data_IF_634337254615
#
_entry.id   IF_634337254615
#
_cell.length_a   1.000
_cell.length_b   1.000
_cell.length_c   1.000
_cell.angle_alpha   90.00
_cell.angle_beta   90.00
_cell.angle_gamma   90.00
#
_symmetry.space_group_name_H-M   'P 1'
#
loop_
_entity.id
_entity.type
_entity.pdbx_description
1 polymer ?
#
# COMPACT_ATOMS: atom_id res chain seq x y z
N UNK A 1 -9.28 5.78 27.86
CA UNK A 1 -8.86 6.53 26.64
C UNK A 1 -8.99 5.71 25.30
N UNK A 2 -9.89 5.52 24.42
CA UNK A 2 -9.74 5.32 23.48
C UNK A 2 -8.11 5.93 22.60
N UNK A 3 -7.16 5.94 22.47
CA UNK A 3 -7.03 7.35 21.20
C UNK A 3 -7.71 6.55 19.40
N UNK A 4 -7.99 7.86 19.39
CA UNK A 4 -8.44 7.77 17.89
C UNK A 4 -7.15 7.19 16.96
N UNK A 5 -6.99 6.08 16.38
CA UNK A 5 -6.59 5.11 15.79
C UNK A 5 -7.29 6.03 14.39
N UNK A 6 -6.34 7.03 13.75
CA UNK A 6 -6.92 7.08 11.73
C UNK A 6 -7.02 6.17 11.35
N UNK A 7 -8.71 6.04 11.23
CA UNK A 7 -8.98 5.32 10.81
C UNK A 7 -9.31 5.24 8.89
N UNK A 8 -8.71 4.57 8.26
CA UNK A 8 -8.87 4.86 6.62
C UNK A 8 -10.58 4.43 6.63
N UNK A 9 -10.77 5.59 5.07
CA UNK A 9 -12.52 5.26 4.83
C UNK A 9 -12.89 4.27 4.42
N UNK A 10 -12.09 3.41 4.00
CA UNK A 10 -12.54 1.76 3.53
C UNK A 10 -12.69 1.00 5.17
N UNK A 11 -11.58 1.40 6.15
CA UNK A 11 -12.11 0.58 7.65
C UNK A 11 -13.48 1.15 8.22
N UNK A 12 -13.58 2.46 8.02
CA UNK A 12 -15.13 2.80 7.91
C UNK A 12 -15.78 2.27 7.82
N UNK A 13 -16.00 2.44 6.50
CA UNK A 13 -16.92 0.93 5.45
C UNK A 13 -17.17 0.33 6.17
N UNK A 14 -16.13 -0.61 6.20
CA UNK A 14 -16.24 -2.28 6.52
C UNK A 14 -16.87 -1.86 8.17
N UNK A 15 -16.55 -1.33 8.98
CA UNK A 15 -17.40 -0.89 10.43
C UNK A 15 -18.58 -1.06 10.14
N UNK A 16 -19.35 -0.29 9.25
CA UNK A 16 -20.42 0.46 9.04
C UNK A 16 -21.41 -0.66 8.10
N UNK A 17 -20.89 -1.19 7.62
CA UNK A 17 -21.45 -2.14 6.15
C UNK A 17 -20.87 -4.10 6.27
N UNK A 18 -19.98 -3.86 7.31
CA UNK A 18 -19.81 -5.47 7.83
C UNK A 18 -18.80 -5.68 6.44
N UNK A 19 -17.92 -7.13 6.70
CA UNK A 19 -16.79 -7.41 5.54
C UNK A 19 -17.20 -7.70 4.05
N UNK A 20 -17.03 -7.30 3.23
CA UNK A 20 -17.68 -7.96 1.92
C UNK A 20 -17.16 -9.05 1.37
N UNK A 21 -17.73 -9.66 0.75
CA UNK A 21 -17.23 -11.38 0.29
C UNK A 21 -15.75 -11.32 -0.89
N UNK A 22 -15.04 -12.39 -0.17
CA UNK A 22 -14.02 -12.44 -1.05
C UNK A 22 -13.89 -12.74 -2.63
N UNK A 23 -13.11 -12.40 -3.22
CA UNK A 23 -13.24 -12.60 -4.62
C UNK A 23 -13.05 -13.82 -4.91
N UNK A 24 -14.05 -14.34 -6.00
CA UNK A 24 -14.08 -15.93 -6.67
C UNK A 24 -12.42 -16.23 -7.00
N UNK A 25 -12.04 -17.43 -7.16
CA UNK A 25 -10.97 -17.54 -7.70
C UNK A 25 -9.39 -17.19 -7.18
N UNK A 26 -9.82 -15.96 -6.31
CA UNK A 26 -8.51 -15.37 -5.37
C UNK A 26 -8.18 -15.82 -4.25
N UNK A 27 -6.68 -15.96 -3.49
CA UNK A 27 -6.68 -16.46 -2.54
C UNK A 27 -6.12 -14.78 -1.22
N UNK A 28 -6.71 -14.28 -1.43
CA UNK A 28 -6.52 -12.75 -1.15
C UNK A 28 -8.39 -12.55 -0.32
N UNK A 29 -8.05 -11.88 1.13
CA UNK A 29 -9.04 -11.34 1.86
C UNK A 29 -8.91 -9.86 1.25
N UNK A 30 -10.91 -9.36 1.23
CA UNK A 30 -11.09 -8.35 0.87
C UNK A 30 -9.74 -6.90 1.46
N UNK A 31 -9.39 -6.77 2.75
CA UNK A 31 -8.57 -6.06 2.68
C UNK A 31 -7.04 -6.24 2.32
N UNK A 32 -6.32 -7.55 1.81
CA UNK A 32 -5.22 -7.62 0.63
C UNK A 32 -5.56 -7.05 -0.31
N UNK A 33 -6.90 -7.41 -0.42
CA UNK A 33 -7.18 -7.04 -2.49
C UNK A 33 -7.54 -5.45 -2.12
N UNK A 34 -7.76 -4.79 -1.48
CA UNK A 34 -7.31 -3.06 -1.31
C UNK A 34 -6.38 -3.00 -1.44
N UNK A 35 -4.94 -3.25 -1.02
CA UNK A 35 -3.38 -3.08 -1.39
C UNK A 35 -3.54 -3.39 -2.92
N UNK A 36 -3.63 -4.76 -3.26
CA UNK A 36 -2.91 -5.31 -4.21
C UNK A 36 -3.76 -4.55 -5.15
N UNK A 37 -5.55 -3.86 -5.35
CA UNK A 37 -5.86 -3.23 -6.11
C UNK A 37 -5.22 -1.57 -6.13
N UNK A 38 -4.84 -1.32 -5.43
CA UNK A 38 -4.19 -0.01 -5.11
C UNK A 38 -2.54 -0.20 -5.71
N UNK A 39 -1.94 -0.85 -5.34
CA UNK A 39 -0.95 -1.40 -6.13
C UNK A 39 -0.84 -1.65 -7.52
N UNK A 40 -1.83 -2.21 -8.39
CA UNK A 40 -2.15 -2.98 -9.74
C UNK A 40 -2.28 -1.79 -10.66
N UNK A 41 -3.27 -0.11 -9.68
CA UNK A 41 -2.94 0.91 -10.81
C UNK A 41 -1.37 1.17 -11.37
N UNK A 42 -0.25 0.94 -10.39
CA UNK A 42 1.52 0.95 -10.82
C UNK A 42 2.18 0.29 -11.43
N UNK A 43 0.91 -1.14 -11.87
CA UNK A 43 1.73 -2.25 -12.45
C UNK A 43 2.43 -1.27 -14.13
N UNK A 44 3.93 -1.30 -14.44
CA UNK A 44 4.35 -1.03 -14.98
C UNK A 44 5.93 -0.89 -15.66
N UNK A 45 6.07 -0.68 -17.11
CA UNK A 45 7.73 -1.30 -17.31
C UNK A 45 8.41 0.01 -17.75
N UNK A 46 9.49 0.22 -17.61
CA UNK A 46 10.24 1.15 -18.19
C UNK A 46 10.95 0.75 -19.21
N UNK A 47 11.19 1.17 -20.34
CA UNK A 47 12.70 0.90 -21.04
C UNK A 47 13.92 1.83 -20.45
N UNK A 48 14.78 1.60 -20.52
CA UNK A 48 15.90 1.62 -19.82
C UNK A 48 16.19 3.53 -19.80
N UNK A 49 15.98 3.78 -21.12
CA UNK A 49 16.29 5.20 -21.91
C UNK A 49 15.29 6.09 -21.12
N UNK A 50 14.13 5.74 -21.16
CA UNK A 50 12.93 6.49 -20.29
C UNK A 50 12.84 6.70 -19.32
N UNK A 51 13.47 5.62 -18.48
CA UNK A 51 13.86 5.38 -16.93
C UNK A 51 14.95 6.48 -16.49
N UNK A 52 16.07 6.76 -16.98
CA UNK A 52 16.82 7.47 -17.20
C UNK A 52 16.19 8.91 -17.07
N UNK A 53 15.57 9.69 -18.26
CA UNK A 53 15.21 10.50 -18.66
C UNK A 53 13.73 11.05 -17.48
N UNK A 54 13.01 9.78 -16.96
CA UNK A 54 12.23 10.19 -15.84
C UNK A 54 13.09 10.25 -14.74
N UNK A 55 14.09 9.85 -14.16
CA UNK A 55 14.54 9.84 -13.42
C UNK A 55 15.27 11.42 -12.96
N UNK A 56 15.77 12.27 -13.88
CA UNK A 56 16.43 13.22 -13.95
C UNK A 56 14.98 14.16 -14.29
N UNK A 57 14.59 14.32 -14.93
CA UNK A 57 13.78 15.65 -15.21
C UNK A 57 12.04 15.29 -14.81
N UNK A 58 11.43 14.07 -14.04
CA UNK A 58 10.51 13.83 -13.99
C UNK A 58 10.36 14.58 -12.12
N UNK A 59 8.63 14.65 -12.00
CA UNK A 59 8.86 14.98 -10.55
C UNK A 59 8.19 14.24 -9.75
N UNK A 60 8.08 12.94 -10.40
CA UNK A 60 7.18 11.69 -9.63
C UNK A 60 8.49 10.53 -9.25
N UNK A 61 8.30 10.19 -8.37
CA UNK A 61 9.11 8.65 -8.32
C UNK A 61 8.91 7.48 -9.25
N UNK A 62 9.58 6.77 -9.67
CA UNK A 62 8.93 5.59 -10.51
C UNK A 62 8.22 4.81 -9.67
N UNK A 63 6.83 4.13 -10.77
CA UNK A 63 5.74 3.42 -9.95
C UNK A 63 6.21 2.58 -8.88
N UNK A 64 7.13 1.42 -9.36
CA UNK A 64 8.15 0.88 -8.41
C UNK A 64 7.71 1.55 -7.22
N UNK A 65 8.47 2.46 -6.77
CA UNK A 65 8.52 2.77 -5.41
C UNK A 65 7.76 3.89 -4.98
N UNK A 66 6.87 4.43 -6.03
CA UNK A 66 5.00 4.58 -5.26
C UNK A 66 4.91 3.59 -4.74
N UNK A 67 4.87 2.48 -4.80
CA UNK A 67 4.09 1.39 -4.37
C UNK A 67 4.67 0.97 -2.82
N UNK A 68 5.90 0.65 -3.21
CA UNK A 68 6.98 0.35 -2.13
C UNK A 68 6.99 1.36 -0.97
N UNK A 69 7.08 2.27 -1.49
CA UNK A 69 7.17 3.44 -0.80
C UNK A 69 6.46 3.84 0.61
N UNK A 70 5.40 4.08 -0.09
CA UNK A 70 3.69 4.47 0.54
C UNK A 70 3.39 3.46 1.46
N UNK A 71 3.54 2.28 0.76
CA UNK A 71 2.99 0.77 1.67
C UNK A 71 3.75 0.62 2.38
N UNK A 72 4.92 0.68 3.01
CA UNK A 72 6.15 0.65 3.87
C UNK A 72 6.10 1.50 5.08
N UNK A 73 5.40 2.64 4.68
CA UNK A 73 5.15 3.26 5.74
C UNK A 73 3.61 3.39 6.49
N UNK A 74 3.16 2.30 6.09
CA UNK A 74 1.80 2.06 6.67
C UNK A 74 1.75 0.69 7.18
N UNK A 75 1.42 1.22 8.78
CA UNK A 75 1.93 -0.51 9.73
C UNK A 75 0.76 -1.36 9.42
N UNK A 76 -0.64 -0.86 8.79
CA UNK A 76 -2.04 -1.60 8.51
C UNK A 76 -1.40 -2.23 6.97
N UNK A 77 -0.81 -1.87 6.27
CA UNK A 77 0.08 -2.58 5.54
C UNK A 77 0.94 -3.97 6.07
N UNK A 78 1.48 -3.53 6.55
CA UNK A 78 2.05 -4.87 7.30
C UNK A 78 1.44 -5.70 7.68
N UNK A 79 0.57 -5.14 8.89
CA UNK A 79 -0.13 -6.35 9.57
C UNK A 79 -1.15 -7.17 8.40
N UNK A 80 -1.78 -6.73 7.86
CA UNK A 80 -2.90 -6.76 6.35
C UNK A 80 -1.80 -8.17 5.82
N UNK A 81 -0.38 -8.10 5.39
CA UNK A 81 0.79 -9.16 5.27
C UNK A 81 0.94 -10.20 6.20
N UNK A 82 1.22 -9.85 6.91
CA UNK A 82 1.62 -10.27 8.09
C UNK A 82 3.20 -10.31 8.20
N UNK A 83 3.67 -9.07 7.63
CA UNK A 83 4.84 -8.88 7.79
C UNK A 83 5.91 -8.39 8.62
N UNK A 84 6.56 -9.53 9.46
CA UNK A 84 7.40 -9.04 10.60
C UNK A 84 7.92 -7.68 10.76
N UNK A 85 8.23 -7.30 12.22
CA UNK A 85 8.49 -6.27 12.40
C UNK A 85 10.07 -6.02 11.69
N UNK A 86 10.60 -4.45 11.27
CA UNK A 86 11.87 -4.65 10.80
C UNK A 86 11.94 -5.33 9.29
N UNK A 87 11.24 -6.04 8.70
CA UNK A 87 11.43 -6.28 7.08
C UNK A 87 11.47 -4.95 6.36
N UNK A 88 11.72 -5.01 4.91
CA UNK A 88 11.76 -3.82 3.99
C UNK A 88 10.51 -3.33 4.08
N UNK A 89 9.12 -4.49 4.02
CA UNK A 89 8.03 -3.69 4.22
C UNK A 89 7.14 -3.20 5.00
N UNK A 90 7.59 -3.19 6.16
CA UNK A 90 7.31 -2.85 7.81
C UNK A 90 8.48 -2.68 8.85
N UNK A 91 9.31 -1.70 8.20
CA UNK A 91 10.28 -0.77 8.63
C UNK A 91 10.31 -0.39 9.90
N UNK A 92 11.07 -0.32 10.85
CA UNK A 92 10.94 0.51 12.70
C UNK A 92 10.59 1.65 12.28
N UNK A 93 11.39 2.72 11.04
CA UNK A 93 11.57 3.91 11.22
C UNK A 93 10.49 3.84 9.97
N UNK A 94 9.15 4.86 10.20
CA UNK A 94 8.35 5.27 9.20
C UNK A 94 8.39 6.49 8.99
N UNK A 95 7.95 7.23 7.91
CA UNK A 95 7.84 9.06 7.66
C UNK A 95 6.17 9.41 7.63
N UNK A 96 5.95 9.69 8.38
CA UNK A 96 4.85 10.36 8.14
C UNK A 96 4.29 12.14 8.60
N UNK A 97 3.96 12.57 7.29
CA UNK A 97 3.26 14.12 7.59
C UNK A 97 2.22 14.34 7.67
N UNK A 98 1.23 14.18 7.53
CA UNK A 98 -0.47 14.29 7.47
C UNK A 98 -1.26 13.18 8.69
#
# INVERSE_FOLDING_TARGET
MEELKKRSAYQEYVRDNGEEPSLPGLKYTPKQLFWISAANIWCGKYRPEVLKLRLQAGSHSPAQFRVIGTVSNLEEFGETFGCSPGSPMRPAKKCSVW
#
